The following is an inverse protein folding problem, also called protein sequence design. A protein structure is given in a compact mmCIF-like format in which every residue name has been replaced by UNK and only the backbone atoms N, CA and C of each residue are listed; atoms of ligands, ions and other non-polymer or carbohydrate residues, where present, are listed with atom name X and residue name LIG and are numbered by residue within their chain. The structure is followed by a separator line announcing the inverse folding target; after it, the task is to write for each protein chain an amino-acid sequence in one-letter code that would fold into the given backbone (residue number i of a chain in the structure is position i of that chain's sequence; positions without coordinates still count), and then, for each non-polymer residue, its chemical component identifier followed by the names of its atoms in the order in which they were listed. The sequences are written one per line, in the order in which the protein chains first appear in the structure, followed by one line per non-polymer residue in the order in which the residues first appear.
data_IF_496272605640
#
_entry.id   IF_496272605640
#
_cell.length_a   1.000
_cell.length_b   1.000
_cell.length_c   1.000
_cell.angle_alpha   90.00
_cell.angle_beta   90.00
_cell.angle_gamma   90.00
#
_symmetry.space_group_name_H-M   'P 1'
#
loop_
_entity.id
_entity.type
_entity.pdbx_description
1 polymer ?
#
# COMPACT_ATOMS: atom_id res chain seq x y z
N UNK A 1 -47.08 42.52 -6.33
CA UNK A 1 -47.03 40.84 -6.77
C UNK A 1 -45.25 40.65 -7.59
N UNK A 2 -44.60 41.30 -8.47
CA UNK A 2 -43.55 41.87 -8.42
C UNK A 2 -42.18 41.10 -7.54
N UNK A 3 -42.41 41.63 -6.48
CA UNK A 3 -41.10 41.69 -5.54
C UNK A 3 -41.63 40.05 -5.04
N UNK A 4 -42.65 39.47 -4.95
CA UNK A 4 -42.64 38.37 -4.26
C UNK A 4 -42.33 36.84 -5.23
N UNK A 5 -42.16 37.45 -5.89
CA UNK A 5 -41.70 36.17 -7.67
C UNK A 5 -40.31 36.12 -7.56
N UNK A 6 -39.55 37.31 -6.96
CA UNK A 6 -38.07 37.28 -6.88
C UNK A 6 -37.50 36.91 -6.07
N UNK A 7 -37.99 36.96 -4.31
CA UNK A 7 -37.60 36.35 -3.14
C UNK A 7 -37.80 34.89 -3.41
N UNK A 8 -38.82 33.66 -4.23
CA UNK A 8 -39.43 32.40 -3.99
C UNK A 8 -37.79 31.90 -5.03
N UNK A 9 -37.50 32.49 -6.15
CA UNK A 9 -36.52 32.31 -7.11
C UNK A 9 -34.95 31.95 -6.47
N UNK A 10 -35.49 33.00 -5.31
CA UNK A 10 -33.83 33.06 -4.86
C UNK A 10 -33.52 31.94 -3.94
N UNK A 11 -34.79 31.66 -2.75
CA UNK A 11 -34.80 30.63 -2.61
C UNK A 11 -34.83 29.10 -2.62
N UNK A 12 -35.34 28.70 -3.91
CA UNK A 12 -34.88 27.87 -4.41
C UNK A 12 -33.48 27.47 -5.44
N UNK A 13 -32.70 28.53 -5.67
CA UNK A 13 -31.21 28.39 -5.53
C UNK A 13 -30.26 28.05 -4.74
N UNK A 14 -30.86 28.56 -2.83
CA UNK A 14 -30.45 27.81 -1.94
C UNK A 14 -30.23 26.25 -1.51
N UNK A 15 -31.65 25.88 -2.09
CA UNK A 15 -31.53 24.40 -1.52
C UNK A 15 -30.99 23.60 -2.25
N UNK A 16 -29.98 23.77 -3.11
CA UNK A 16 -29.22 23.23 -4.36
C UNK A 16 -27.74 23.19 -3.29
N UNK A 17 -27.64 22.71 -2.22
CA UNK A 17 -26.63 22.42 -1.75
C UNK A 17 -26.45 20.83 -1.54
N UNK A 18 -26.50 20.04 -3.01
CA UNK A 18 -25.80 18.77 -2.85
C UNK A 18 -25.43 18.42 -2.30
N UNK A 19 -24.95 18.48 -0.88
CA UNK A 19 -23.97 17.70 -0.15
C UNK A 19 -23.32 16.62 -0.89
N UNK A 20 -22.39 16.37 -1.96
CA UNK A 20 -21.64 15.45 -2.43
C UNK A 20 -21.25 14.38 -1.00
N UNK A 21 -21.82 13.82 -0.97
CA UNK A 21 -21.76 12.46 0.12
C UNK A 21 -20.49 11.98 -0.02
N UNK A 22 -19.46 12.31 0.41
CA UNK A 22 -17.94 11.66 0.12
C UNK A 22 -18.25 10.47 0.55
N UNK A 23 -17.86 9.54 -0.31
CA UNK A 23 -18.07 7.68 -0.49
C UNK A 23 -16.64 7.32 0.39
N UNK A 24 -16.88 6.79 1.06
CA UNK A 24 -15.70 5.76 2.33
C UNK A 24 -15.22 5.29 1.27
N UNK A 25 -13.59 4.81 1.54
CA UNK A 25 -12.24 4.04 1.09
C UNK A 25 -13.19 2.56 1.20
N UNK A 26 -13.55 1.67 0.34
CA UNK A 26 -13.82 0.49 0.40
C UNK A 26 -12.55 -0.30 1.16
N UNK A 27 -12.89 -1.76 1.30
CA UNK A 27 -12.00 -2.52 1.66
C UNK A 27 -11.14 -3.42 0.63
N UNK A 28 -12.02 -3.61 -0.81
CA UNK A 28 -11.27 -3.68 -1.49
C UNK A 28 -10.58 -3.07 -2.24
N UNK A 29 -10.52 -1.75 -1.98
CA UNK A 29 -9.70 -0.36 -2.93
C UNK A 29 -8.43 -0.72 -1.84
N UNK A 30 -8.53 -1.04 -0.46
CA UNK A 30 -7.30 -1.07 0.20
C UNK A 30 -6.45 -1.96 -0.36
N UNK A 31 -6.55 -3.47 -0.29
CA UNK A 31 -6.82 -4.75 -0.24
C UNK A 31 -5.86 -5.03 -1.73
N UNK A 32 -6.53 -4.43 -2.46
CA UNK A 32 -6.22 -4.28 -4.16
C UNK A 32 -4.48 -3.49 -4.13
N UNK A 33 -4.60 -2.12 -3.17
CA UNK A 33 -3.76 -1.18 -3.23
C UNK A 33 -2.50 -2.19 -2.56
N UNK A 34 -2.52 -3.02 -1.57
CA UNK A 34 -1.77 -3.90 -0.85
C UNK A 34 -0.85 -4.93 -1.87
N UNK A 35 -2.00 -5.62 -2.51
CA UNK A 35 -1.05 -6.34 -3.95
C UNK A 35 -0.58 -5.84 -5.13
N UNK A 36 -1.16 -4.70 -5.38
CA UNK A 36 -0.39 -3.61 -5.99
C UNK A 36 1.35 -3.56 -5.67
N UNK A 37 0.99 -3.02 -4.58
CA UNK A 37 2.13 -2.59 -3.76
C UNK A 37 3.50 -4.03 -4.14
N UNK A 38 2.95 -5.61 -3.34
CA UNK A 38 3.62 -6.18 -3.82
C UNK A 38 3.70 -6.83 -5.23
N UNK A 39 3.03 -6.86 -5.78
CA UNK A 39 3.18 -7.08 -7.83
C UNK A 39 4.03 -5.96 -7.52
N UNK A 40 4.54 -4.57 -7.63
CA UNK A 40 5.35 -3.88 -8.13
C UNK A 40 7.03 -4.04 -7.42
N UNK A 41 6.87 -5.01 -6.52
CA UNK A 41 8.01 -5.27 -5.60
C UNK A 41 8.48 -6.56 -6.34
N UNK A 42 8.13 -7.47 -6.56
CA UNK A 42 8.00 -8.84 -7.47
C UNK A 42 8.94 -8.41 -8.47
N UNK A 43 10.00 -9.40 -8.44
CA UNK A 43 11.26 -9.54 -8.95
C UNK A 43 10.54 -9.89 -10.82
N UNK A 44 9.50 -10.31 -10.93
CA UNK A 44 8.58 -10.69 -12.14
C UNK A 44 8.64 -9.25 -12.63
N UNK A 45 8.39 -8.32 -11.87
CA UNK A 45 8.22 -7.33 -12.70
C UNK A 45 9.18 -6.15 -13.01
N UNK A 46 9.49 -5.70 -14.36
CA UNK A 46 10.60 -5.26 -14.90
C UNK A 46 10.60 -3.53 -14.65
N UNK A 47 9.56 -3.22 -14.54
CA UNK A 47 8.94 -1.56 -14.16
C UNK A 47 8.91 -1.37 -12.38
N UNK A 48 10.25 -1.43 -11.86
CA UNK A 48 9.91 -0.72 -10.30
C UNK A 48 9.43 0.37 -9.92
N UNK A 49 9.70 1.41 -11.19
CA UNK A 49 9.26 3.06 -11.14
C UNK A 49 7.88 3.24 -10.44
N UNK A 50 7.13 1.95 -10.97
CA UNK A 50 5.46 2.33 -11.08
C UNK A 50 5.34 2.60 -9.30
N UNK A 51 6.29 1.92 -8.06
CA UNK A 51 6.46 1.86 -7.13
C UNK A 51 6.01 3.68 -6.29
N UNK A 52 6.44 4.08 -7.04
CA UNK A 52 6.55 5.63 -6.43
C UNK A 52 5.17 6.61 -7.34
N UNK A 53 4.20 5.70 -7.71
CA UNK A 53 3.26 6.18 -8.18
C UNK A 53 2.11 5.80 -6.94
N UNK A 54 2.27 4.64 -6.28
CA UNK A 54 1.60 3.97 -5.38
C UNK A 54 2.02 4.67 -3.70
N UNK A 55 3.19 5.65 -4.06
CA UNK A 55 3.57 6.12 -2.16
C UNK A 55 3.31 7.27 -2.26
N UNK A 56 3.30 7.97 -0.91
CA UNK A 56 3.49 9.72 -1.41
C UNK A 56 5.03 9.94 -1.05
N UNK A 57 5.16 10.96 -1.32
CA UNK A 57 6.21 11.88 -1.65
C UNK A 57 7.25 11.64 -0.39
N UNK A 58 6.51 11.75 0.95
CA UNK A 58 7.42 11.76 2.20
C UNK A 58 7.04 10.01 2.45
N UNK A 59 6.70 8.88 1.81
CA UNK A 59 6.57 7.47 2.38
C UNK A 59 8.09 7.19 2.85
N UNK A 60 7.71 6.10 3.91
CA UNK A 60 8.84 5.47 4.96
C UNK A 60 8.58 4.37 4.99
N UNK A 61 9.18 3.33 5.11
CA UNK A 61 8.92 1.35 5.78
C UNK A 61 9.54 1.68 6.51
N UNK A 62 9.42 1.03 8.13
CA UNK A 62 9.78 0.14 8.58
C UNK A 62 10.36 -1.34 8.23
N UNK A 63 11.81 -1.81 8.44
CA UNK A 63 11.64 -3.01 7.91
C UNK A 63 13.13 -3.67 9.03
N UNK A 64 13.38 -4.24 9.34
CA UNK A 64 14.66 -4.90 10.15
C UNK A 64 15.36 -3.98 11.14
N UNK A 65 13.88 -3.52 11.88
CA UNK A 65 14.79 -2.44 12.76
C UNK A 65 15.36 -0.83 12.34
N UNK A 66 14.95 -0.89 11.00
CA UNK A 66 15.33 0.33 10.61
C UNK A 66 14.37 1.07 9.92
N UNK A 67 14.52 2.31 9.48
CA UNK A 67 13.48 3.26 9.00
C UNK A 67 14.32 3.55 6.98
N UNK A 68 13.30 3.49 6.60
CA UNK A 68 14.23 3.43 4.98
C UNK A 68 12.83 4.37 4.19
N UNK A 69 13.57 5.28 3.35
CA UNK A 69 12.63 5.68 2.54
C UNK A 69 12.75 4.48 0.98
N UNK A 70 11.76 5.10 0.28
CA UNK A 70 11.81 3.79 -0.96
C UNK A 70 12.63 3.93 -1.64
N UNK A 71 13.61 4.48 -1.79
CA UNK A 71 14.89 4.12 -2.92
C UNK A 71 15.73 3.59 -1.99
N UNK A 72 16.29 3.80 -0.50
CA UNK A 72 16.84 3.04 0.24
C UNK A 72 16.57 1.37 0.61
N UNK A 73 14.81 1.28 0.56
CA UNK A 73 14.30 -0.01 0.44
C UNK A 73 14.66 -0.50 -0.59
N UNK A 74 14.42 -0.40 -2.09
CA UNK A 74 14.53 -1.39 -2.72
C UNK A 74 16.16 -1.17 -3.50
N UNK A 75 17.31 -0.42 -2.74
CA UNK A 75 18.56 -0.80 -2.51
C UNK A 75 19.24 -1.97 -1.80
N UNK A 76 18.36 -1.84 -0.45
CA UNK A 76 18.70 -2.84 0.32
C UNK A 76 17.89 -4.07 -0.13
N UNK A 77 16.98 -4.40 -0.56
CA UNK A 77 16.47 -5.47 -1.30
C UNK A 77 17.31 -6.18 -2.66
N UNK A 78 17.71 -5.01 -2.87
CA UNK A 78 18.52 -5.54 -4.59
C UNK A 78 20.23 -6.55 -4.01
N UNK A 79 20.68 -5.95 -3.00
CA UNK A 79 21.74 -6.89 -2.02
C UNK A 79 21.43 -8.41 -1.81
N UNK A 80 19.89 -8.74 -1.98
CA UNK A 80 19.92 -10.12 -1.90
C UNK A 80 20.16 -11.19 -3.28
N UNK A 81 19.93 -10.64 -4.21
CA UNK A 81 20.59 -11.22 -5.61
C UNK A 81 19.29 -12.26 -5.68
N UNK A 82 18.11 -11.98 -5.28
CA UNK A 82 16.42 -12.65 -5.32
C UNK A 82 16.05 -13.04 -6.93
N UNK A 83 16.43 -14.09 -7.42
CA UNK A 83 15.52 -14.85 -8.49
C UNK A 83 14.73 -15.09 -8.87
N UNK A 84 13.61 -15.41 -8.09
CA UNK A 84 12.53 -16.03 -7.71
C UNK A 84 11.79 -15.63 -6.18
N UNK A 85 10.50 -14.68 -6.50
CA UNK A 85 9.49 -14.42 -5.45
C UNK A 85 8.14 -15.37 -5.71
N UNK A 86 7.45 -15.24 -4.39
CA UNK A 86 6.03 -15.61 -4.01
C UNK A 86 5.96 -15.12 -2.59
N UNK A 87 4.93 -14.69 -2.92
CA UNK A 87 3.91 -13.94 -1.45
C UNK A 87 2.91 -14.59 -1.46
N UNK A 88 2.33 -14.54 -0.40
CA UNK A 88 1.03 -15.21 0.22
C UNK A 88 0.77 -13.81 1.46
N UNK A 89 -0.13 -13.28 1.34
CA UNK A 89 -0.79 -12.06 2.04
C UNK A 89 -2.27 -12.71 2.42
N UNK A 90 -2.30 -13.03 3.59
CA UNK A 90 -3.53 -13.09 4.15
C UNK A 90 -3.75 -12.50 5.64
N UNK A 91 -5.28 -12.44 6.31
CA UNK A 91 -5.68 -11.85 7.71
C UNK A 91 -5.78 -10.85 7.51
N UNK A 92 -5.91 -9.90 6.23
CA UNK A 92 -6.46 -8.49 6.31
C UNK A 92 -7.63 -8.13 7.10
N UNK A 93 -7.01 -7.19 8.11
CA UNK A 93 -7.85 -6.47 8.90
C UNK A 93 -7.50 -4.66 8.75
N UNK A 94 -8.98 -4.37 8.30
CA UNK A 94 -8.95 -3.09 7.16
C UNK A 94 -10.07 -2.08 8.22
N UNK A 95 -9.13 -0.78 8.21
CA UNK A 95 -9.78 0.07 8.77
C UNK A 95 -10.20 1.21 7.88
N UNK A 96 -11.20 1.47 7.52
CA UNK A 96 -11.02 3.25 6.57
C UNK A 96 -12.33 4.20 7.08
N UNK A 97 -11.78 5.01 6.26
CA UNK A 97 -12.50 6.34 6.72
C UNK A 97 -12.63 7.02 5.20
N UNK A 98 -12.82 8.22 4.65
CA UNK A 98 -13.29 8.59 3.76
C UNK A 98 -11.98 9.58 2.80
N UNK A 99 -10.95 10.04 3.75
CA UNK A 99 -9.46 10.02 3.00
C UNK A 99 -8.29 9.29 3.57
N UNK A 100 -8.10 8.47 4.30
CA UNK A 100 -7.60 7.59 4.88
C UNK A 100 -7.82 5.92 5.39
N UNK A 101 -7.13 5.18 5.17
CA UNK A 101 -7.14 3.66 5.37
C UNK A 101 -5.71 2.91 6.39
N UNK A 102 -6.16 2.47 7.52
CA UNK A 102 -5.41 1.54 7.65
C UNK A 102 -5.62 -0.10 7.47
N UNK A 103 -4.47 -0.20 7.77
CA UNK A 103 -4.79 -2.46 7.07
C UNK A 103 -3.25 -3.02 7.98
N UNK A 104 -3.68 -3.97 8.70
CA UNK A 104 -2.89 -5.52 9.32
C UNK A 104 -3.19 -6.50 8.14
N UNK A 105 -2.12 -6.91 8.59
CA UNK A 105 -2.07 -8.27 7.54
C UNK A 105 -1.20 -9.62 8.02
N UNK A 106 -1.07 -10.63 8.08
CA UNK A 106 0.44 -11.50 7.36
C UNK A 106 0.87 -11.74 6.20
N UNK A 107 1.66 -11.80 6.07
CA UNK A 107 2.48 -12.03 4.29
C UNK A 107 3.68 -13.37 4.98
N UNK A 108 3.22 -14.18 4.31
CA UNK A 108 4.57 -15.44 3.75
C UNK A 108 5.33 -14.78 2.31
N UNK A 109 6.58 -14.70 2.83
CA UNK A 109 7.34 -14.78 1.91
C UNK A 109 8.42 -15.81 1.17
N UNK A 110 8.12 -16.29 0.24
CA UNK A 110 8.98 -17.52 -0.37
C UNK A 110 10.24 -16.47 -1.67
N UNK A 111 11.44 -16.73 -0.99
CA UNK A 111 12.55 -16.58 -2.58
C UNK A 111 13.41 -17.33 -2.91
N UNK A 112 13.61 -17.51 -3.75
CA UNK A 112 15.44 -17.98 -4.52
C UNK A 112 16.02 -17.06 -4.52
N UNK A 113 17.14 -17.32 -3.64
CA UNK A 113 18.54 -16.30 -3.41
C UNK A 113 19.64 -17.26 -4.31
N UNK A 114 20.16 -16.40 -5.17
CA UNK A 114 21.39 -17.07 -5.73
C UNK A 114 22.65 -16.74 -4.95
N UNK A 115 23.08 -17.24 -4.51
CA UNK A 115 25.16 -17.39 -3.87
C UNK A 115 25.68 -18.02 -4.77
N UNK A 116 27.21 -17.45 -3.91
CA UNK A 116 28.18 -17.92 -4.56
C UNK A 116 28.57 -19.73 -4.80
N UNK A 117 28.09 -20.20 -3.42
CA UNK A 117 27.83 -21.52 -3.17
C UNK A 117 26.59 -22.34 -3.86
N UNK A 118 25.53 -21.64 -4.41
CA UNK A 118 24.36 -22.29 -5.01
C UNK A 118 23.35 -21.50 -4.49
N UNK A 119 22.14 -21.99 -5.09
CA UNK A 119 21.07 -21.21 -5.12
C UNK A 119 20.48 -21.82 -3.29
N UNK A 120 19.75 -20.87 -2.94
CA UNK A 120 18.99 -20.96 -1.51
C UNK A 120 17.50 -20.51 -1.06
N UNK A 121 16.63 -21.59 -0.84
CA UNK A 121 15.47 -21.10 -0.54
C UNK A 121 15.44 -20.43 0.80
N UNK A 122 14.57 -19.15 0.70
CA UNK A 122 14.47 -17.97 2.17
C UNK A 122 12.79 -18.08 2.21
N UNK A 123 12.41 -18.45 3.37
CA UNK A 123 10.80 -18.23 3.83
C UNK A 123 11.04 -17.33 4.88
N UNK A 124 10.01 -16.56 4.77
CA UNK A 124 9.55 -15.38 5.65
C UNK A 124 8.30 -15.31 6.07
N UNK A 125 8.42 -15.20 7.60
CA UNK A 125 6.51 -14.60 8.13
C UNK A 125 6.66 -13.21 8.44
N UNK A 126 5.61 -12.57 8.18
CA UNK A 126 5.74 -11.11 8.31
C UNK A 126 4.34 -10.86 9.47
N UNK A 127 4.30 -10.11 10.18
CA UNK A 127 3.15 -9.43 10.69
C UNK A 127 3.44 -7.99 10.46
N UNK A 128 2.55 -7.44 9.57
CA UNK A 128 2.39 -6.20 8.45
C UNK A 128 1.72 -5.12 9.14
N UNK A 129 1.59 -3.77 8.57
CA UNK A 129 0.86 -2.92 8.61
C UNK A 129 1.27 -1.76 8.20
N UNK A 130 -0.37 -1.09 7.11
CA UNK A 130 0.33 0.12 6.32
C UNK A 130 -1.03 1.23 6.50
N UNK A 131 -0.72 2.27 6.46
CA UNK A 131 -1.12 3.63 6.46
C UNK A 131 -1.23 3.95 5.00
N UNK A 132 -2.21 4.47 4.91
CA UNK A 132 -2.99 4.89 3.33
C UNK A 132 -3.66 6.58 3.60
N UNK A 133 -3.34 7.38 2.52
CA UNK A 133 -4.14 8.31 2.52
C UNK A 133 -4.41 8.75 1.22
N UNK A 134 -5.33 9.33 0.82
CA UNK A 134 -6.10 10.04 -0.24
C UNK A 134 -4.99 11.67 -0.66
N UNK A 135 -4.32 11.51 -2.16
CA UNK A 135 -3.84 12.36 -2.33
C UNK A 135 -4.18 12.59 -4.07
N UNK A 136 -4.50 13.89 -3.79
CA UNK A 136 -5.60 13.84 -5.76
C UNK A 136 -6.17 12.83 -6.04
N UNK A 137 -7.48 12.92 -5.21
CA UNK A 137 -8.34 11.55 -5.19
C UNK A 137 -7.51 10.02 -5.73
N UNK A 138 -6.31 9.82 -5.27
CA UNK A 138 -5.91 8.74 -5.81
C UNK A 138 -5.49 7.96 -3.97
N UNK A 139 -5.34 6.71 -3.58
CA UNK A 139 -5.09 6.03 -2.58
C UNK A 139 -3.74 5.61 -2.43
N UNK A 140 -2.50 6.15 -1.66
CA UNK A 140 -1.20 6.11 -1.88
C UNK A 140 -0.77 5.68 -0.46
N UNK A 141 -0.07 4.76 -0.32
CA UNK A 141 0.90 4.70 1.10
C UNK A 141 1.37 5.95 1.59
N UNK A 142 1.38 5.93 3.13
CA UNK A 142 2.21 7.10 3.97
C UNK A 142 3.03 6.20 4.43
N UNK A 143 2.74 5.22 4.93
CA UNK A 143 3.77 4.51 5.94
C UNK A 143 3.31 3.20 5.30
N UNK A 144 4.71 2.26 5.56
CA UNK A 144 4.73 0.83 6.10
C UNK A 144 5.85 0.24 6.93
N UNK A 145 4.74 -0.89 7.67
CA UNK A 145 5.66 -1.29 9.05
C UNK A 145 5.55 -2.84 8.45
N UNK A 146 6.90 -3.40 8.22
CA UNK A 146 7.16 -4.96 8.94
C UNK A 146 7.70 -5.99 9.78
N UNK A 147 7.37 -6.84 10.27
CA UNK A 147 8.00 -7.38 11.80
C UNK A 147 8.67 -8.81 11.21
N UNK A 148 9.44 -9.01 11.54
CA UNK A 148 10.04 -10.49 10.69
C UNK A 148 9.40 -11.45 12.23
N UNK A 149 8.31 -12.50 11.93
CA UNK A 149 8.15 -13.52 12.37
C UNK A 149 9.01 -14.71 13.24
N UNK A 150 9.56 -14.68 11.73
CA UNK A 150 9.99 -16.56 11.51
C UNK A 150 10.92 -16.28 10.29
N UNK A 151 11.99 -16.96 10.18
CA UNK A 151 12.67 -16.62 8.98
C UNK A 151 13.65 -18.26 9.10
N UNK A 152 13.27 -18.62 7.65
CA UNK A 152 14.32 -19.90 7.80
C UNK A 152 14.96 -19.53 5.93
N UNK A 153 16.25 -20.37 5.68
CA UNK A 153 17.17 -20.69 4.71
C UNK A 153 17.67 -22.02 4.34
N UNK A 154 17.70 -22.66 3.50
CA UNK A 154 17.67 -23.95 2.63
C UNK A 154 18.40 -24.14 1.70
N UNK A 155 19.41 -24.42 1.29
CA UNK A 155 20.01 -24.79 0.80
C UNK A 155 19.34 -25.66 -0.63
N UNK A 156 19.58 -25.28 -1.89
CA UNK A 156 18.78 -26.46 -2.89
C UNK A 156 19.60 -26.91 -3.61
#
# INVERSE_FOLDING_TARGET
MKNFILIFFVYMFLLRCNSIEKEKISNNEVEGKIYEFFETLSVKNPDKEKIYNLITNDFYIFENQKKYTMQEFLEFVSTFNIIEDNWELTNFDIDTDYNSAHVTLKNKGEFIVKTPDGNVKMEFEWLESAYLIKEDDELKFKFYFSDTVSESITPL
#
